data_IF_889068586600
#
_entry.id   IF_889068586600
#
_cell.length_a   1.000
_cell.length_b   1.000
_cell.length_c   1.000
_cell.angle_alpha   90.00
_cell.angle_beta   90.00
_cell.angle_gamma   90.00
#
_symmetry.space_group_name_H-M   'P 1'
#
loop_
_entity.id
_entity.type
_entity.pdbx_description
1 polymer ?
#
# COMPACT_ATOMS: atom_id res chain seq x y z
N UNK A 1 -16.77 -24.48 9.69
CA UNK A 1 -18.02 -23.47 9.17
C UNK A 1 -18.13 -21.85 9.61
N UNK A 2 -17.90 -20.96 9.35
CA UNK A 2 -18.58 -19.55 9.75
C UNK A 2 -19.27 -18.97 9.11
N UNK A 3 -20.54 -18.93 9.64
CA UNK A 3 -21.70 -18.41 8.71
C UNK A 3 -22.02 -16.78 10.22
N UNK A 4 -21.41 -16.79 11.21
CA UNK A 4 -21.72 -15.70 12.20
C UNK A 4 -21.24 -14.51 11.28
N UNK A 5 -22.93 -13.78 11.09
CA UNK A 5 -21.84 -12.10 11.43
C UNK A 5 -23.46 -11.76 11.02
N UNK A 6 -23.66 -10.14 11.35
CA UNK A 6 -24.28 -9.38 10.75
C UNK A 6 -24.81 -8.95 9.24
N UNK A 7 -25.92 -8.96 9.36
CA UNK A 7 -26.18 -9.18 7.67
C UNK A 7 -26.90 -8.15 6.68
N UNK A 8 -27.60 -7.85 7.37
CA UNK A 8 -28.80 -6.55 7.05
C UNK A 8 -27.94 -5.09 6.45
N UNK A 9 -27.92 -5.33 4.96
CA UNK A 9 -27.26 -4.19 4.01
C UNK A 9 -27.88 -3.17 4.70
N UNK A 10 -28.89 -2.37 4.96
CA UNK A 10 -29.54 -1.13 5.35
C UNK A 10 -28.98 -1.16 6.35
N UNK A 11 -29.15 -1.57 7.45
CA UNK A 11 -28.82 -1.45 8.59
C UNK A 11 -27.03 -1.05 8.92
N UNK A 12 -26.72 -1.81 8.57
CA UNK A 12 -24.87 -1.53 8.12
C UNK A 12 -24.76 -0.40 7.63
N UNK A 13 -25.34 0.34 7.10
CA UNK A 13 -25.29 1.56 6.55
C UNK A 13 -25.37 2.47 7.84
N UNK A 14 -26.43 2.31 8.94
CA UNK A 14 -26.92 3.28 10.02
C UNK A 14 -25.75 3.04 10.99
N UNK A 15 -25.46 1.74 11.22
CA UNK A 15 -24.38 1.17 12.45
C UNK A 15 -23.05 0.62 12.10
N UNK A 16 -22.20 1.44 10.91
CA UNK A 16 -21.13 1.08 10.41
C UNK A 16 -20.36 0.33 11.56
N UNK A 17 -20.06 1.10 12.61
CA UNK A 17 -18.73 0.19 13.49
C UNK A 17 -19.41 -0.98 14.06
N UNK A 18 -20.73 -1.02 14.34
CA UNK A 18 -21.63 -2.62 15.15
C UNK A 18 -21.07 -3.84 14.10
N UNK A 19 -21.43 -3.22 12.53
CA UNK A 19 -20.82 -4.78 11.72
C UNK A 19 -19.55 -4.78 11.40
N UNK A 20 -18.48 -3.86 11.41
CA UNK A 20 -17.25 -4.00 11.62
C UNK A 20 -16.74 -4.67 12.67
N UNK A 21 -16.87 -4.36 13.94
CA UNK A 21 -16.76 -5.06 15.27
C UNK A 21 -17.44 -6.32 15.07
N UNK A 22 -18.49 -6.31 14.88
CA UNK A 22 -18.91 -8.11 14.98
C UNK A 22 -18.16 -8.91 13.95
N UNK A 23 -18.64 -8.63 12.45
CA UNK A 23 -18.06 -9.47 11.49
C UNK A 23 -16.58 -9.29 10.93
N UNK A 24 -15.41 -8.30 11.87
CA UNK A 24 -13.97 -8.55 11.43
C UNK A 24 -13.66 -8.92 12.75
N UNK A 25 -13.83 -8.27 13.52
CA UNK A 25 -13.17 -8.76 15.38
C UNK A 25 -13.49 -10.66 15.51
N UNK A 26 -15.04 -10.53 15.04
CA UNK A 26 -15.58 -11.93 15.92
C UNK A 26 -15.03 -13.07 14.76
N UNK A 27 -14.78 -12.64 13.42
CA UNK A 27 -14.06 -13.63 12.58
C UNK A 27 -12.25 -13.81 13.00
N UNK A 28 -11.98 -12.60 13.40
CA UNK A 28 -10.42 -12.88 14.02
C UNK A 28 -9.86 -13.66 15.13
N UNK A 29 -10.94 -13.22 16.05
CA UNK A 29 -11.00 -14.47 17.13
C UNK A 29 -11.18 -15.83 16.97
N UNK A 30 -12.16 -16.22 15.93
CA UNK A 30 -12.36 -17.21 15.85
C UNK A 30 -10.90 -17.94 15.20
N UNK A 31 -10.35 -17.33 14.42
CA UNK A 31 -9.17 -17.70 13.77
C UNK A 31 -7.77 -18.21 14.75
N UNK A 32 -7.91 -17.03 15.38
CA UNK A 32 -6.44 -17.05 16.95
C UNK A 32 -7.02 -18.24 18.03
N UNK A 33 -8.02 -18.60 17.59
CA UNK A 33 -8.80 -20.19 18.44
C UNK A 33 -8.63 -21.08 17.29
N UNK A 34 -8.56 -20.70 16.23
CA UNK A 34 -8.75 -22.38 15.62
C UNK A 34 -6.88 -22.94 15.09
N UNK A 35 -6.30 -21.64 15.12
CA UNK A 35 -4.56 -21.57 15.26
C UNK A 35 -4.08 -22.28 16.63
N UNK A 36 -4.79 -21.77 17.51
CA UNK A 36 -4.36 -22.12 18.83
C UNK A 36 -4.78 -23.87 19.23
N UNK A 37 -5.54 -24.31 18.55
CA UNK A 37 -6.44 -25.62 18.45
C UNK A 37 -5.55 -26.30 17.18
N UNK A 38 -5.37 -25.85 16.72
CA UNK A 38 -4.57 -26.73 15.61
C UNK A 38 -5.25 -27.35 14.46
N UNK A 39 -6.70 -26.70 14.23
CA UNK A 39 -7.71 -26.44 13.01
C UNK A 39 -7.49 -25.51 11.84
N UNK A 40 -7.01 -25.81 11.00
CA UNK A 40 -6.29 -25.67 9.58
C UNK A 40 -7.54 -25.36 8.68
N UNK A 41 -8.76 -25.97 8.57
CA UNK A 41 -9.90 -25.65 7.82
C UNK A 41 -11.13 -25.18 7.77
N UNK A 42 -11.27 -24.10 7.27
CA UNK A 42 -12.27 -23.19 7.86
C UNK A 42 -13.09 -22.87 6.21
N UNK A 43 -13.95 -23.11 6.43
CA UNK A 43 -15.12 -22.62 5.41
C UNK A 43 -15.78 -21.07 5.93
N UNK A 44 -15.89 -20.34 4.79
CA UNK A 44 -16.29 -19.07 5.43
C UNK A 44 -17.36 -18.50 4.31
N UNK A 45 -18.78 -18.34 5.20
CA UNK A 45 -19.86 -17.59 4.04
C UNK A 45 -19.85 -15.96 3.83
N UNK A 46 -19.42 -15.66 2.75
CA UNK A 46 -19.57 -14.71 1.89
C UNK A 46 -20.51 -14.22 1.87
N UNK A 47 -20.55 -13.05 0.50
CA UNK A 47 -22.05 -12.73 0.03
C UNK A 47 -21.16 -12.21 -1.48
N UNK A 48 -22.54 -12.00 -2.51
CA UNK A 48 -22.28 -11.85 -3.79
C UNK A 48 -21.74 -10.18 -3.90
N UNK A 49 -22.48 -9.40 -2.46
CA UNK A 49 -22.07 -8.07 -2.17
C UNK A 49 -21.03 -7.88 -1.95
N UNK A 50 -19.97 -8.83 -2.35
CA UNK A 50 -18.24 -8.17 -2.43
C UNK A 50 -17.54 -8.29 -4.13
N UNK A 51 -18.83 -7.95 -5.04
CA UNK A 51 -18.93 -8.10 -6.32
C UNK A 51 -18.95 -6.51 -6.58
N UNK A 52 -19.60 -5.36 -5.66
CA UNK A 52 -19.75 -4.29 -5.20
C UNK A 52 -21.50 -4.16 -6.98
N UNK A 53 -21.00 -3.12 -7.52
CA UNK A 53 -21.92 -2.80 -9.06
C UNK A 53 -21.35 -3.76 -10.06
N UNK A 54 -21.98 -4.41 -10.56
CA UNK A 54 -20.88 -5.55 -11.48
C UNK A 54 -21.60 -5.16 -12.91
N UNK A 55 -20.69 -4.99 -13.95
CA UNK A 55 -20.43 -4.34 -15.01
C UNK A 55 -20.96 -5.70 -15.69
N UNK A 56 -20.94 -6.33 -15.66
CA UNK A 56 -21.74 -7.76 -16.59
C UNK A 56 -22.49 -8.45 -15.52
N UNK A 57 -23.35 -9.20 -16.13
CA UNK A 57 -24.44 -10.23 -15.42
C UNK A 57 -24.54 -11.12 -16.62
N UNK A 58 -24.57 -12.89 -16.10
CA UNK A 58 -24.34 -13.19 -14.57
C UNK A 58 -23.03 -13.20 -13.95
N UNK A 59 -22.87 -12.42 -12.57
CA UNK A 59 -21.50 -12.57 -12.00
C UNK A 59 -20.75 -13.55 -12.12
N UNK A 60 -19.85 -14.07 -12.44
CA UNK A 60 -18.89 -15.64 -12.39
C UNK A 60 -17.79 -15.11 -11.36
N UNK A 61 -17.08 -15.64 -10.58
CA UNK A 61 -16.43 -15.80 -9.41
C UNK A 61 -14.80 -15.57 -10.14
N UNK A 62 -14.65 -15.47 -11.41
CA UNK A 62 -13.55 -14.58 -11.79
C UNK A 62 -13.42 -13.48 -11.67
N UNK A 63 -14.69 -12.52 -11.89
CA UNK A 63 -15.33 -11.46 -11.58
C UNK A 63 -14.51 -10.79 -10.55
N UNK A 64 -13.88 -9.28 -10.69
CA UNK A 64 -13.35 -8.77 -9.44
C UNK A 64 -14.08 -8.28 -8.34
N UNK A 65 -13.25 -8.46 -7.00
CA UNK A 65 -14.02 -8.45 -5.69
C UNK A 65 -13.49 -7.30 -5.53
N UNK A 66 -14.31 -6.69 -4.53
CA UNK A 66 -13.47 -5.45 -3.72
C UNK A 66 -13.80 -4.06 -4.70
N UNK A 67 -14.11 -4.12 -5.43
CA UNK A 67 -14.68 -2.90 -6.32
C UNK A 67 -15.56 -2.69 -6.43
N UNK A 68 -16.18 -1.04 -6.38
CA UNK A 68 -17.91 -0.25 -5.86
C UNK A 68 -18.24 -1.01 -5.09
N UNK A 69 -17.40 -1.55 -4.17
CA UNK A 69 -18.61 -1.18 -2.98
C UNK A 69 -19.73 -0.94 -2.10
N UNK A 70 -20.72 -1.31 -2.08
CA UNK A 70 -22.22 0.42 -1.93
C UNK A 70 -22.55 0.45 -0.28
N UNK A 71 -21.71 -1.03 0.49
CA UNK A 71 -22.34 -0.80 1.88
C UNK A 71 -21.41 -1.25 2.83
N UNK A 72 -21.62 -1.08 3.65
CA UNK A 72 -20.66 -1.50 5.09
C UNK A 72 -20.79 -3.20 5.10
N UNK A 73 -21.99 -3.64 5.30
CA UNK A 73 -21.67 -5.10 5.20
C UNK A 73 -20.80 -5.94 3.98
N UNK A 74 -21.36 -5.36 2.80
CA UNK A 74 -20.33 -6.16 1.80
C UNK A 74 -18.77 -5.90 2.01
N UNK A 75 -18.71 -4.53 2.74
CA UNK A 75 -17.26 -4.36 2.79
C UNK A 75 -16.50 -5.22 4.20
N UNK A 76 -17.54 -5.80 5.07
CA UNK A 76 -16.76 -6.53 6.27
C UNK A 76 -16.53 -7.83 5.19
N UNK A 77 -17.54 -8.57 4.38
CA UNK A 77 -17.14 -9.27 4.06
C UNK A 77 -16.07 -9.64 3.14
N UNK A 78 -15.94 -8.99 1.95
CA UNK A 78 -14.77 -8.76 1.33
C UNK A 78 -13.38 -8.05 2.48
N UNK A 79 -13.47 -7.66 3.18
CA UNK A 79 -12.08 -7.31 4.53
C UNK A 79 -11.94 -8.58 5.04
N UNK A 80 -13.14 -9.31 5.32
CA UNK A 80 -12.92 -10.45 6.16
C UNK A 80 -12.02 -11.79 5.04
N UNK A 81 -12.29 -11.89 3.50
CA UNK A 81 -11.99 -12.67 2.59
C UNK A 81 -10.27 -12.31 2.59
N UNK A 82 -9.93 -10.67 2.49
CA UNK A 82 -8.89 -10.62 2.58
C UNK A 82 -7.93 -10.78 3.64
N UNK A 83 -8.18 -10.51 4.98
CA UNK A 83 -7.37 -11.31 5.87
C UNK A 83 -7.18 -12.51 5.61
N UNK A 84 -7.97 -13.79 5.71
CA UNK A 84 -8.11 -15.10 5.33
C UNK A 84 -7.11 -15.26 4.24
N UNK A 85 -7.29 -14.78 2.72
CA UNK A 85 -6.05 -15.28 1.85
C UNK A 85 -4.82 -14.99 1.96
N UNK A 86 -4.79 -13.66 3.25
CA UNK A 86 -3.31 -13.42 3.30
C UNK A 86 -2.55 -14.19 4.45
N UNK A 87 -3.58 -14.75 5.41
CA UNK A 87 -3.39 -16.00 6.52
C UNK A 87 -3.30 -17.11 5.66
N UNK A 88 -3.84 -17.65 4.46
CA UNK A 88 -3.70 -18.52 3.91
C UNK A 88 -2.26 -18.78 3.02
N UNK A 89 -1.82 -17.52 2.84
CA UNK A 89 -0.55 -17.43 2.18
C UNK A 89 0.68 -17.62 3.23
N UNK A 90 -0.10 -17.10 4.26
CA UNK A 90 1.51 -17.15 5.31
C UNK A 90 1.52 -18.54 6.21
N UNK A 91 0.17 -18.99 6.85
CA UNK A 91 0.27 -20.21 7.48
C UNK A 91 0.11 -21.40 7.01
N UNK A 92 0.22 -21.74 5.67
CA UNK A 92 -0.72 -22.75 5.11
C UNK A 92 -2.08 -23.27 5.15
N UNK A 93 -2.90 -22.55 5.77
CA UNK A 93 -4.15 -22.95 6.13
C UNK A 93 -5.10 -23.35 4.80
N UNK A 94 -5.95 -24.25 4.88
CA UNK A 94 -6.93 -24.61 3.97
C UNK A 94 -8.33 -23.97 4.06
N UNK A 95 -8.75 -23.15 2.98
CA UNK A 95 -9.95 -22.00 2.56
C UNK A 95 -10.85 -22.60 1.57
N UNK A 96 -12.14 -22.82 2.05
CA UNK A 96 -13.20 -22.76 0.69
C UNK A 96 -14.24 -21.91 1.02
N UNK A 97 -13.79 -20.83 0.10
CA UNK A 97 -15.46 -19.80 0.21
C UNK A 97 -16.55 -20.52 -0.55
N UNK A 98 -17.75 -20.18 0.44
CA UNK A 98 -18.91 -20.60 -0.61
C UNK A 98 -19.65 -19.39 -0.79
N UNK A 99 -20.11 -18.80 -1.79
CA UNK A 99 -20.85 -18.08 -2.41
C UNK A 99 -22.73 -19.14 -2.70
N UNK A 100 -23.47 -18.77 -2.49
CA UNK A 100 -24.52 -19.82 -2.35
C UNK A 100 -25.04 -19.61 -3.97
N UNK A 101 -24.78 -20.42 -4.67
CA UNK A 101 -25.03 -21.36 -5.84
C UNK A 101 -24.23 -22.02 -6.73
N UNK A 102 -24.38 -23.31 -6.61
CA UNK A 102 -23.85 -24.45 -7.28
C UNK A 102 -23.68 -24.60 -8.39
N UNK A 103 -22.95 -25.10 -9.38
CA UNK A 103 -22.77 -25.77 -9.64
C UNK A 103 -21.35 -26.54 -10.78
N UNK A 104 -20.57 -27.43 -10.79
CA UNK A 104 -19.38 -28.44 -11.52
C UNK A 104 -19.19 -27.22 -12.83
N UNK A 105 -18.25 -26.93 -13.67
CA UNK A 105 -18.24 -27.48 -15.14
C UNK A 105 -16.60 -27.30 -15.27
N UNK A 106 -16.20 -28.25 -15.98
CA UNK A 106 -14.83 -29.53 -16.06
C UNK A 106 -13.65 -28.58 -16.76
N UNK A 107 -12.43 -28.81 -16.36
CA UNK A 107 -10.85 -28.72 -16.27
C UNK A 107 -10.83 -28.82 -18.00
N UNK A 108 -11.75 -28.97 -18.44
CA UNK A 108 -11.13 -28.87 -20.21
C UNK A 108 -11.02 -27.67 -20.79
N UNK A 109 -12.36 -26.63 -20.76
CA UNK A 109 -12.17 -25.34 -21.70
C UNK A 109 -11.25 -24.22 -20.99
N UNK A 110 -10.34 -24.45 -19.56
CA UNK A 110 -9.28 -23.60 -19.12
C UNK A 110 -7.84 -24.05 -20.15
N UNK A 111 -7.75 -25.01 -20.27
CA UNK A 111 -6.78 -26.02 -21.28
C UNK A 111 -6.48 -25.66 -22.58
N UNK A 112 -8.15 -24.88 -23.30
CA UNK A 112 -7.83 -24.69 -24.59
C UNK A 112 -7.47 -23.39 -24.88
N UNK A 113 -7.71 -22.46 -24.06
CA UNK A 113 -7.51 -21.55 -23.63
C UNK A 113 -5.98 -20.68 -23.45
N UNK A 114 -5.31 -21.75 -22.89
CA UNK A 114 -3.86 -21.10 -22.67
C UNK A 114 -3.28 -21.90 -23.57
N UNK A 115 -3.64 -22.93 -24.46
CA UNK A 115 -2.99 -23.52 -25.83
C UNK A 115 -3.50 -22.38 -26.70
N UNK A 116 -4.59 -21.85 -27.07
CA UNK A 116 -4.47 -20.71 -27.79
C UNK A 116 -3.71 -19.50 -27.94
N UNK A 117 -3.65 -18.94 -26.35
CA UNK A 117 -2.96 -18.17 -26.10
C UNK A 117 -1.38 -18.02 -26.17
N UNK A 118 -1.31 -19.43 -25.91
CA UNK A 118 0.47 -20.17 -26.35
C UNK A 118 0.78 -19.87 -27.61
N UNK A 119 -0.50 -20.27 -28.63
CA UNK A 119 -0.23 -20.36 -30.28
C UNK A 119 0.02 -19.07 -30.79
N UNK A 120 -0.80 -18.17 -30.00
CA UNK A 120 -0.78 -16.84 -30.60
C UNK A 120 0.51 -16.13 -30.00
N UNK A 121 1.29 -16.22 -29.11
CA UNK A 121 2.54 -16.10 -28.74
C UNK A 121 3.93 -16.81 -29.44
N UNK A 122 3.58 -17.53 -29.94
CA UNK A 122 4.52 -18.62 -30.63
C UNK A 122 4.56 -17.91 -32.30
N UNK A 123 3.20 -17.43 -32.72
CA UNK A 123 2.86 -16.44 -34.47
C UNK A 123 3.86 -14.98 -34.05
N UNK A 124 3.32 -14.38 -32.54
CA UNK A 124 4.23 -13.17 -32.64
C UNK A 124 5.67 -13.39 -32.85
N UNK A 125 6.10 -14.28 -31.95
CA UNK A 125 7.86 -14.47 -32.24
C UNK A 125 8.65 -14.97 -33.58
N UNK A 126 7.51 -15.53 -34.25
CA UNK A 126 8.37 -15.50 -35.69
C UNK A 126 8.25 -14.11 -36.46
N UNK A 127 9.82 -13.63 -36.74
CA UNK A 127 9.67 -12.13 -37.17
C UNK A 127 9.53 -12.20 -38.75
N UNK A 128 9.19 -13.55 -39.07
CA UNK A 128 9.09 -13.53 -41.07
C UNK A 128 7.46 -12.68 -41.35
N UNK A 129 6.75 -13.23 -40.63
CA UNK A 129 5.04 -12.96 -40.99
C UNK A 129 4.46 -11.76 -40.42
N UNK A 130 5.46 -10.81 -39.60
CA UNK A 130 4.43 -9.86 -38.80
C UNK A 130 3.84 -8.74 -39.52
N UNK A 131 4.15 -8.61 -41.28
CA UNK A 131 2.97 -7.50 -41.42
C UNK A 131 1.95 -8.76 -41.85
N UNK A 132 1.61 -9.70 -42.56
CA UNK A 132 0.50 -10.40 -42.70
C UNK A 132 -0.90 -9.97 -41.47
N UNK A 133 0.21 -11.03 -40.53
CA UNK A 133 -0.66 -10.92 -39.23
C UNK A 133 -1.02 -9.97 -38.48
N UNK A 134 -0.58 -8.67 -38.54
CA UNK A 134 -0.97 -7.45 -38.21
C UNK A 134 -2.12 -6.66 -38.98
N UNK A 135 -2.30 -7.15 -40.15
CA UNK A 135 -3.11 -6.68 -41.33
C UNK A 135 -4.72 -7.35 -40.64
N UNK A 136 -4.38 -8.82 -39.95
CA UNK A 136 -5.45 -9.64 -40.16
C UNK A 136 -6.07 -9.36 -38.81
N UNK A 137 -5.14 -9.36 -37.90
CA UNK A 137 -5.73 -9.00 -36.19
C UNK A 137 -6.16 -7.01 -36.03
N UNK A 138 -5.62 -6.24 -37.11
CA UNK A 138 -6.54 -4.96 -37.01
C UNK A 138 -8.09 -4.88 -37.98
N UNK A 139 -8.68 -5.94 -38.38
CA UNK A 139 -10.06 -5.86 -38.86
C UNK A 139 -10.86 -7.01 -37.74
N UNK A 140 -10.61 -7.86 -36.80
CA UNK A 140 -11.41 -8.72 -36.32
C UNK A 140 -11.29 -8.82 -34.38
N UNK A 141 -10.92 -8.09 -34.00
CA UNK A 141 -11.36 -8.01 -32.45
C UNK A 141 -10.97 -6.62 -31.49
N UNK A 142 -12.38 -5.87 -31.81
CA UNK A 142 -12.92 -5.05 -30.53
C UNK A 142 -12.19 -5.54 -29.12
N UNK A 143 -12.44 -6.86 -29.28
CA UNK A 143 -11.92 -7.54 -28.08
C UNK A 143 -10.54 -7.08 -27.59
N UNK A 144 -9.55 -7.42 -28.28
CA UNK A 144 -8.52 -7.55 -28.05
C UNK A 144 -7.97 -5.62 -28.29
N UNK A 145 -8.70 -4.70 -28.72
CA UNK A 145 -8.24 -3.22 -28.51
C UNK A 145 -9.71 -3.01 -27.13
N UNK A 146 -10.34 -3.25 -26.79
CA UNK A 146 -10.76 -3.44 -25.34
C UNK A 146 -9.66 -4.02 -24.36
N UNK A 147 -8.99 -4.97 -24.28
CA UNK A 147 -8.32 -5.58 -23.76
C UNK A 147 -6.88 -4.60 -23.44
N UNK A 148 -6.31 -4.48 -24.54
CA UNK A 148 -5.07 -3.45 -25.01
C UNK A 148 -5.16 -2.47 -24.31
N UNK A 149 -6.69 -1.58 -24.26
CA UNK A 149 -6.94 -0.48 -24.12
C UNK A 149 -7.45 -0.41 -22.83
N UNK A 150 -7.54 -1.37 -21.91
CA UNK A 150 -7.96 -1.79 -21.17
C UNK A 150 -6.30 -2.04 -19.90
N UNK A 151 -5.59 -2.77 -20.70
CA UNK A 151 -4.24 -2.50 -19.90
C UNK A 151 -3.52 -1.33 -20.56
N UNK A 152 -3.36 -0.61 -21.10
CA UNK A 152 -2.89 0.45 -21.21
C UNK A 152 -3.62 1.78 -20.20
N UNK A 153 -5.17 1.85 -20.09
CA UNK A 153 -5.77 2.49 -19.40
C UNK A 153 -5.86 2.23 -18.05
N UNK A 154 -5.31 1.19 -17.39
CA UNK A 154 -5.69 0.36 -15.99
C UNK A 154 -4.03 0.51 -15.75
N UNK A 155 -3.16 0.77 -16.70
CA UNK A 155 -1.46 1.10 -15.98
C UNK A 155 -1.70 2.59 -14.95
N UNK A 156 -1.39 2.57 -13.86
CA UNK A 156 -1.84 3.80 -13.08
C UNK A 156 -0.98 4.83 -13.42
N UNK A 157 -1.32 5.74 -14.17
CA UNK A 157 -0.47 6.81 -14.95
C UNK A 157 0.90 7.43 -13.43
N UNK A 158 1.50 7.51 -13.02
CA UNK A 158 2.30 8.45 -12.62
C UNK A 158 1.91 9.87 -12.99
N UNK A 159 2.21 10.55 -12.27
CA UNK A 159 1.84 10.46 -10.63
C UNK A 159 0.40 9.86 -9.82
N UNK A 160 0.43 9.75 -9.15
CA UNK A 160 -0.71 9.10 -7.87
C UNK A 160 -1.54 10.07 -7.46
N UNK A 161 -2.82 10.18 -8.29
CA UNK A 161 -3.49 10.84 -8.00
C UNK A 161 -4.82 10.58 -6.54
N UNK A 162 -5.61 11.16 -5.86
CA UNK A 162 -6.57 10.57 -4.90
C UNK A 162 -7.65 10.10 -5.40
N UNK A 163 -8.06 10.36 -6.79
CA UNK A 163 -9.30 9.63 -7.33
C UNK A 163 -8.74 8.25 -7.71
N UNK A 164 -7.34 7.86 -7.86
CA UNK A 164 -7.49 6.58 -8.24
C UNK A 164 -7.89 5.18 -7.50
N UNK A 165 -7.79 4.20 -8.43
CA UNK A 165 -8.66 3.40 -7.81
C UNK A 165 -8.26 2.41 -6.27
N UNK A 166 -8.78 1.81 -5.56
CA UNK A 166 -8.33 1.64 -3.95
C UNK A 166 -9.01 0.40 -4.04
N UNK A 167 -8.06 -0.71 -2.75
CA UNK A 167 -8.99 -1.82 -2.70
C UNK A 167 -7.70 -3.51 -3.45
N UNK A 168 -8.62 -3.67 -4.41
CA UNK A 168 -8.00 -4.69 -5.10
C UNK A 168 -6.91 -4.43 -5.63
N UNK A 169 -5.69 -3.79 -5.88
CA UNK A 169 -4.46 -3.23 -5.98
C UNK A 169 -3.78 -3.35 -4.77
N UNK A 170 -3.60 -3.81 -3.47
CA UNK A 170 -3.31 -3.79 -2.44
C UNK A 170 -2.17 -4.78 -2.43
N UNK A 171 -0.91 -4.46 -2.43
CA UNK A 171 0.04 -5.66 -2.90
C UNK A 171 0.52 -6.37 -1.32
N UNK A 172 0.11 -5.73 -0.35
CA UNK A 172 0.75 -6.12 1.06
C UNK A 172 -0.14 -6.02 2.10
N UNK A 173 -0.41 -6.62 2.76
CA UNK A 173 -1.01 -6.79 3.94
C UNK A 173 -1.35 -5.06 4.87
N UNK A 174 0.19 -4.82 4.91
CA UNK A 174 0.30 -3.14 5.26
C UNK A 174 -0.96 -2.14 5.11
N UNK A 175 -1.01 -2.55 3.14
CA UNK A 175 -1.48 -1.50 2.51
C UNK A 175 -2.60 -1.42 2.55
N UNK A 176 -3.11 -3.16 2.59
CA UNK A 176 -4.96 -3.09 2.69
C UNK A 176 -5.40 -2.48 3.80
N UNK A 177 -5.03 -2.72 5.22
CA UNK A 177 -4.83 -2.53 6.35
C UNK A 177 -5.52 -1.19 6.38
N UNK A 178 -4.40 -0.25 5.55
CA UNK A 178 -4.55 1.08 5.45
C UNK A 178 -6.22 1.50 5.12
N UNK A 179 -6.16 0.65 3.69
CA UNK A 179 -6.98 0.77 2.81
C UNK A 179 -8.46 0.77 3.75
N UNK A 180 -8.49 -1.11 4.52
CA UNK A 180 -9.91 -0.94 4.96
C UNK A 180 -9.80 0.25 6.46
N UNK A 181 -9.26 0.93 7.10
CA UNK A 181 -9.03 2.10 7.83
C UNK A 181 -9.59 2.98 7.06
N UNK A 182 -9.49 3.51 6.21
CA UNK A 182 -9.88 4.48 5.07
C UNK A 182 -11.45 4.27 4.92
N UNK A 183 -11.65 3.09 4.57
CA UNK A 183 -13.31 2.46 4.06
C UNK A 183 -14.32 2.87 5.41
N UNK A 184 -13.55 2.36 6.80
CA UNK A 184 -14.29 2.59 7.72
C UNK A 184 -14.68 3.83 8.37
N UNK A 185 -13.43 4.38 7.65
CA UNK A 185 -13.69 6.30 8.63
C UNK A 185 -14.74 6.45 7.60
N UNK A 186 -14.77 6.25 6.12
CA UNK A 186 -15.67 6.88 5.25
C UNK A 186 -17.22 6.01 5.97
N UNK A 187 -17.91 5.21 5.81
CA UNK A 187 -18.91 4.69 5.98
C UNK A 187 -19.26 5.65 7.43
N UNK A 188 -18.25 6.08 8.61
CA UNK A 188 -18.56 6.23 9.39
C UNK A 188 -18.68 7.83 9.54
N UNK A 189 -17.96 8.14 8.43
CA UNK A 189 -18.65 9.71 7.70
C UNK A 189 -19.85 9.91 7.47
N UNK A 190 -20.33 9.09 6.66
CA UNK A 190 -21.62 8.61 5.65
C UNK A 190 -22.51 8.72 6.85
N UNK A 191 -22.64 8.14 7.91
CA UNK A 191 -23.62 7.73 8.85
C UNK A 191 -23.73 8.67 10.13
N UNK A 192 -22.58 9.05 10.34
CA UNK A 192 -22.40 10.28 11.11
C UNK A 192 -22.28 11.76 10.79
N UNK A 193 -23.30 12.57 10.27
CA UNK A 193 -22.96 13.46 9.42
C UNK A 193 -22.18 14.47 9.61
N UNK A 194 -22.12 15.05 11.41
CA UNK A 194 -21.64 15.69 12.39
C UNK A 194 -19.63 15.23 12.43
N UNK A 195 -19.13 14.49 11.88
CA UNK A 195 -17.79 13.97 12.04
C UNK A 195 -17.07 14.62 10.53
N UNK A 196 -15.89 15.44 11.07
CA UNK A 196 -14.83 15.22 9.83
C UNK A 196 -13.91 14.27 10.02
N UNK A 197 -13.38 14.13 8.96
CA UNK A 197 -12.36 13.21 8.60
C UNK A 197 -11.24 13.60 7.51
N UNK A 198 -10.00 13.77 8.17
CA UNK A 198 -8.86 13.86 6.80
C UNK A 198 -7.67 12.40 7.21
N UNK A 199 -7.93 11.82 5.82
CA UNK A 199 -7.00 11.00 5.42
C UNK A 199 -5.88 11.46 5.29
N UNK A 200 -4.70 11.17 5.78
CA UNK A 200 -2.93 11.98 5.11
C UNK A 200 -2.33 10.84 4.21
N UNK A 201 -2.29 10.50 3.36
CA UNK A 201 -1.50 9.64 2.49
C UNK A 201 -0.27 9.94 2.29
N UNK A 202 0.73 9.43 3.44
CA UNK A 202 2.40 9.14 3.21
C UNK A 202 2.62 8.81 2.30
N UNK A 203 3.59 9.52 1.44
CA UNK A 203 5.06 8.47 0.71
C UNK A 203 5.72 7.84 1.18
N UNK A 204 7.11 8.50 1.45
CA UNK A 204 8.18 7.98 1.91
C UNK A 204 8.47 8.96 2.95
N UNK A 205 8.37 9.48 4.05
CA UNK A 205 8.55 10.26 5.00
C UNK A 205 10.26 10.27 5.31
N UNK A 206 11.15 10.96 5.44
CA UNK A 206 12.60 10.85 5.58
C UNK A 206 12.91 12.60 5.92
N UNK A 207 14.14 12.81 6.59
CA UNK A 207 14.92 14.01 7.10
C UNK A 207 14.87 13.92 8.37
N UNK A 208 15.34 14.98 8.98
CA UNK A 208 15.40 15.39 10.29
C UNK A 208 15.08 16.20 11.20
N UNK A 209 14.96 16.56 12.47
CA UNK A 209 15.11 18.33 12.43
C UNK A 209 16.00 19.05 12.08
N UNK A 210 16.24 19.92 11.36
CA UNK A 210 17.26 20.87 11.19
C UNK A 210 18.36 21.17 12.84
N UNK A 211 17.74 21.20 13.62
CA UNK A 211 18.43 21.77 15.10
C UNK A 211 19.90 20.17 14.69
N UNK A 212 19.67 19.09 14.60
CA UNK A 212 20.10 17.60 14.76
C UNK A 212 20.14 17.05 16.07
N UNK A 213 19.19 17.31 16.52
CA UNK A 213 18.87 16.89 17.97
C UNK A 213 17.72 16.09 18.04
N UNK A 214 16.66 15.69 16.99
CA UNK A 214 15.39 14.56 16.84
C UNK A 214 15.83 14.54 15.08
N UNK A 215 15.75 13.08 15.34
CA UNK A 215 16.02 12.32 14.25
C UNK A 215 15.19 11.16 14.30
N UNK A 216 14.99 10.29 12.91
CA UNK A 216 14.43 8.80 13.26
C UNK A 216 15.57 8.17 13.54
N UNK A 217 15.32 7.35 14.87
CA UNK A 217 16.33 6.21 15.91
C UNK A 217 15.65 4.77 15.84
N UNK A 218 15.24 3.98 14.87
CA UNK A 218 14.57 2.76 14.69
C UNK A 218 15.21 1.69 15.54
N UNK A 219 14.73 0.96 16.25
CA UNK A 219 14.93 -0.03 17.32
C UNK A 219 15.67 -1.15 16.04
N UNK A 220 16.70 -1.95 16.45
CA UNK A 220 17.57 -2.93 15.63
C UNK A 220 18.07 -2.20 14.49
N UNK A 221 18.12 -3.60 13.04
CA UNK A 221 18.65 -2.71 12.20
C UNK A 221 17.22 -2.18 11.61
N UNK A 222 17.37 -0.90 10.74
CA UNK A 222 16.40 -0.56 10.27
C UNK A 222 15.84 -1.10 9.00
N UNK A 223 14.08 -1.03 8.48
CA UNK A 223 13.92 -1.53 7.56
C UNK A 223 13.48 -0.48 6.42
N UNK A 224 13.70 0.69 6.66
CA UNK A 224 13.64 1.97 6.06
C UNK A 224 14.67 2.43 5.56
N UNK A 225 14.57 2.36 3.85
CA UNK A 225 15.64 2.66 3.23
C UNK A 225 17.22 3.56 4.01
N UNK A 226 16.75 5.13 4.04
CA UNK A 226 17.35 5.84 4.59
C UNK A 226 17.83 6.14 5.75
N UNK A 227 16.93 5.48 7.07
CA UNK A 227 18.19 5.36 8.02
C UNK A 227 19.40 4.29 8.32
N UNK A 228 18.97 3.06 7.33
CA UNK A 228 20.03 2.25 6.69
C UNK A 228 21.50 2.84 6.26
N UNK A 229 20.59 3.63 5.59
CA UNK A 229 21.98 4.47 4.40
C UNK A 229 22.60 5.14 5.22
N UNK A 230 21.71 6.22 6.19
CA UNK A 230 22.93 6.38 7.56
C UNK A 230 23.63 6.02 8.66
N UNK A 231 23.49 4.43 9.01
CA UNK A 231 24.29 3.82 9.74
C UNK A 231 25.12 2.93 8.82
N UNK A 232 25.15 3.37 7.31
CA UNK A 232 26.22 2.31 6.99
C UNK A 232 27.24 3.79 6.95
N UNK A 233 26.76 5.20 6.69
CA UNK A 233 27.84 6.32 6.60
C UNK A 233 28.36 6.46 7.23
N UNK A 234 27.34 6.13 8.93
CA UNK A 234 28.08 6.46 10.38
C UNK A 234 28.73 5.07 10.39
N UNK A 235 29.67 4.01 9.63
CA UNK A 235 30.18 3.05 9.96
C UNK A 235 29.46 1.72 10.79
N UNK A 236 27.97 1.34 10.91
CA UNK A 236 27.27 1.15 11.84
C UNK A 236 26.90 -0.26 11.59
N UNK A 237 26.79 0.19 10.20
CA UNK A 237 26.20 -1.38 9.15
C UNK A 237 27.24 -1.63 8.00
N UNK A 238 27.84 -2.35 7.47
CA UNK A 238 29.14 -2.89 6.44
C UNK A 238 28.35 -2.03 5.00
N UNK A 239 27.22 -2.19 4.90
CA UNK A 239 27.06 -2.43 3.30
C UNK A 239 25.06 -2.24 3.64
N UNK A 240 24.91 -1.61 2.48
CA UNK A 240 23.30 -1.38 2.19
C UNK A 240 22.81 -2.73 1.78
N UNK A 241 22.02 -3.06 1.62
CA UNK A 241 20.95 -3.80 0.48
C UNK A 241 19.95 -3.66 -0.12
N UNK A 242 20.22 -3.65 -1.53
CA UNK A 242 19.86 -2.91 -2.39
C UNK A 242 18.20 -4.20 -3.26
N UNK A 243 17.04 -3.84 -2.99
CA UNK A 243 16.23 -5.48 -3.14
C UNK A 243 15.95 -4.69 -4.61
N UNK A 244 16.40 -5.09 -5.67
CA UNK A 244 15.84 -5.78 -7.29
C UNK A 244 16.93 -4.06 -7.70
N UNK A 245 17.03 -4.94 -9.32
CA UNK A 245 18.21 -3.78 -10.22
C UNK A 245 17.41 -4.17 -11.48
N UNK A 246 16.45 -4.39 -11.72
CA UNK A 246 15.67 -5.02 -12.92
C UNK A 246 14.38 -5.12 -12.89
N UNK A 247 13.78 -3.27 -11.85
CA UNK A 247 12.39 -3.15 -11.89
C UNK A 247 12.42 -2.31 -13.36
N UNK A 248 11.07 -1.59 -14.03
CA UNK A 248 11.25 -1.13 -15.19
C UNK A 248 11.58 0.33 -15.13
N UNK A 249 12.63 1.14 -14.04
CA UNK A 249 12.93 2.45 -13.62
C UNK A 249 14.16 3.17 -14.32
N UNK A 250 14.35 3.56 -14.18
CA UNK A 250 15.76 4.67 -14.92
C UNK A 250 17.14 4.04 -14.98
N UNK A 251 17.29 3.31 -13.43
CA UNK A 251 18.42 2.73 -13.01
C UNK A 251 18.13 0.93 -12.84
N UNK A 252 16.72 0.77 -13.21
CA UNK A 252 16.43 -0.84 -12.20
C UNK A 252 16.01 -0.70 -10.88
N UNK A 253 16.50 0.13 -10.02
CA UNK A 253 16.01 0.36 -8.80
C UNK A 253 14.46 1.14 -8.17
N UNK A 254 14.14 0.63 -7.07
CA UNK A 254 12.48 1.18 -6.92
C UNK A 254 12.88 2.49 -6.80
N UNK A 255 11.55 3.19 -7.37
CA UNK A 255 11.78 4.89 -7.26
C UNK A 255 10.79 4.85 -6.30
N UNK A 256 10.24 5.65 -5.44
CA UNK A 256 9.83 6.61 -4.43
C UNK A 256 10.05 7.66 -4.56
N UNK A 257 8.63 8.51 -4.26
CA UNK A 257 8.42 9.79 -3.44
C UNK A 257 8.88 9.87 -1.84
N UNK A 258 9.93 11.08 -1.54
CA UNK A 258 10.45 11.13 -0.66
C UNK A 258 9.95 12.38 -0.28
N UNK A 259 9.55 12.76 1.12
CA UNK A 259 9.53 13.69 1.96
C UNK A 259 9.76 14.20 2.68
N UNK A 260 10.25 15.73 3.56
CA UNK A 260 10.94 15.77 4.07
C UNK A 260 10.03 15.51 5.16
N UNK A 261 10.42 15.41 6.62
CA UNK A 261 9.63 14.68 7.74
C UNK A 261 8.61 15.90 8.18
N UNK A 262 9.59 16.96 8.53
CA UNK A 262 9.12 18.69 8.47
C UNK A 262 7.96 19.44 7.95
N UNK A 263 7.93 19.12 6.67
CA UNK A 263 6.91 19.19 5.68
C UNK A 263 5.90 18.33 5.73
N UNK A 264 6.18 16.94 6.27
CA UNK A 264 5.05 16.14 6.34
C UNK A 264 3.97 16.69 7.91
N UNK A 265 5.16 17.24 8.40
CA UNK A 265 4.48 17.72 10.07
C UNK A 265 3.08 19.02 9.82
N UNK A 266 3.90 20.07 8.70
CA UNK A 266 3.47 21.18 8.45
C UNK A 266 1.87 20.24 7.87
N UNK A 267 2.13 19.60 6.80
CA UNK A 267 0.89 19.45 6.29
C UNK A 267 0.11 19.04 7.14
N UNK A 268 0.48 18.02 8.08
CA UNK A 268 -0.75 17.64 9.70
C UNK A 268 -1.04 18.68 9.89
N UNK A 269 -0.35 19.77 10.37
CA UNK A 269 -1.06 21.22 10.93
C UNK A 269 -1.87 21.58 10.19
N UNK A 270 -1.60 21.84 8.87
CA UNK A 270 -2.73 22.34 7.77
C UNK A 270 -4.02 21.90 7.64
N UNK A 271 -4.18 20.07 7.78
CA UNK A 271 -4.92 18.96 8.06
C UNK A 271 -5.94 19.78 8.99
N UNK A 272 -5.24 19.62 10.11
CA UNK A 272 -5.80 20.02 11.42
C UNK A 272 -6.75 21.54 11.54
N UNK A 273 -5.52 21.98 10.66
CA UNK A 273 -6.45 24.16 10.82
C UNK A 273 -7.67 23.96 9.78
N UNK A 274 -7.78 22.54 8.81
CA UNK A 274 -8.98 22.97 7.71
C UNK A 274 -9.98 21.77 8.74
N UNK A 275 -9.62 20.81 9.09
CA UNK A 275 -10.76 20.49 10.20
C UNK A 275 -11.75 20.86 10.94
N UNK A 276 -10.62 21.57 11.76
CA UNK A 276 -10.97 23.36 12.99
C UNK A 276 -12.18 24.32 12.46
N UNK A 277 -12.10 24.57 11.04
CA UNK A 277 -12.66 25.15 9.93
C UNK A 277 -14.19 24.48 9.67
N UNK A 278 -14.62 23.78 11.02
CA UNK A 278 -15.73 23.06 11.06
C UNK A 278 -16.33 21.96 9.83
N UNK A 279 -14.99 21.45 8.87
CA UNK A 279 -15.48 20.44 8.09
C UNK A 279 -15.92 19.52 8.31
N UNK A 280 -16.86 19.11 7.73
CA UNK A 280 -17.69 17.72 7.82
C UNK A 280 -17.36 16.65 6.51
N UNK A 281 -17.44 15.42 6.97
CA UNK A 281 -17.42 14.44 5.76
C UNK A 281 -16.10 13.60 6.02
N UNK A 282 -15.51 13.06 4.43
CA UNK A 282 -13.95 12.39 4.33
C UNK A 282 -13.46 13.20 3.47
N UNK A 283 -12.65 13.30 3.88
CA UNK A 283 -11.65 13.73 2.66
C UNK A 283 -10.00 13.06 2.85
N UNK A 284 -9.36 12.81 1.52
CA UNK A 284 -8.34 12.26 1.40
C UNK A 284 -6.70 13.08 0.58
N UNK A 285 -5.94 13.57 1.06
CA UNK A 285 -5.25 13.97 1.10
C UNK A 285 -3.70 13.68 0.62
N UNK A 286 -2.79 13.43 -0.90
CA UNK A 286 -1.77 12.40 -0.72
C UNK A 286 -0.55 13.75 -0.07
N UNK A 287 0.39 13.63 0.63
CA UNK A 287 1.25 14.24 1.45
C UNK A 287 2.61 13.64 0.62
N UNK A 288 3.19 14.36 -0.34
CA UNK A 288 4.53 13.84 -0.99
C UNK A 288 4.80 15.08 -1.66
N UNK A 289 6.16 14.94 -2.26
CA UNK A 289 7.01 16.22 -3.33
C UNK A 289 6.41 16.51 -4.43
N UNK A 290 5.53 14.90 -4.81
CA UNK A 290 5.67 14.42 -6.26
C UNK A 290 6.92 14.28 -7.49
N UNK A 291 7.94 14.00 -6.82
CA UNK A 291 9.39 13.66 -7.80
C UNK A 291 9.54 12.44 -6.89
N UNK A 292 9.92 11.12 -8.28
CA UNK A 292 10.47 10.48 -7.55
C UNK A 292 12.07 10.00 -7.33
N UNK A 293 12.54 9.59 -6.62
CA UNK A 293 13.65 9.23 -6.84
C UNK A 293 14.27 7.83 -6.81
N UNK A 294 15.17 6.94 -6.87
CA UNK A 294 15.32 5.88 -7.32
C UNK A 294 16.16 5.51 -5.61
N UNK A 295 15.96 4.45 -5.95
CA UNK A 295 17.40 3.67 -4.44
C UNK A 295 19.11 4.54 -4.46
N UNK A 296 19.27 4.69 -6.34
CA UNK A 296 20.63 4.80 -5.69
C UNK A 296 20.63 6.14 -6.20
N UNK A 297 19.89 7.01 -6.35
CA UNK A 297 19.54 8.53 -6.39
C UNK A 297 19.50 8.78 -4.71
N UNK A 298 19.16 8.34 -4.02
CA UNK A 298 19.08 8.46 -2.37
C UNK A 298 20.84 8.02 -2.41
N UNK A 299 20.82 7.06 -2.46
CA UNK A 299 22.95 6.79 -2.16
C UNK A 299 23.80 7.89 -2.13
N UNK A 300 23.37 8.20 -3.80
CA UNK A 300 24.09 9.27 -4.46
C UNK A 300 23.90 11.15 -3.49
N UNK A 301 22.76 11.17 -3.55
CA UNK A 301 22.50 12.20 -2.33
C UNK A 301 23.50 12.37 -0.94
N UNK A 302 22.98 11.45 -0.58
CA UNK A 302 23.33 10.80 1.08
C UNK A 302 24.99 10.43 1.33
N UNK A 303 26.13 10.56 0.14
CA UNK A 303 27.33 10.29 -0.01
C UNK A 303 27.19 11.63 -0.40
N UNK A 304 27.09 12.62 -0.92
CA UNK A 304 27.36 13.90 -1.29
C UNK A 304 27.03 14.96 0.29
N UNK A 305 25.82 14.65 0.94
CA UNK A 305 25.63 15.26 2.37
C UNK A 305 26.53 14.31 3.52
N UNK A 306 27.23 13.63 3.16
CA UNK A 306 28.16 12.83 4.45
C UNK A 306 29.09 13.03 3.89
N UNK A 307 29.57 13.10 3.30
CA UNK A 307 30.76 13.00 2.30
C UNK A 307 31.41 11.90 2.96
N UNK A 308 30.79 10.77 2.99
CA UNK A 308 31.16 9.09 3.45
C UNK A 308 30.72 8.15 2.04
N UNK A 309 31.72 7.19 1.98
CA UNK A 309 31.07 5.91 0.90
C UNK A 309 30.00 4.89 1.69
N UNK A 310 29.05 5.16 0.66
CA UNK A 310 27.78 3.86 1.29
C UNK A 310 27.87 2.94 0.38
N UNK A 311 29.13 1.94 1.04
CA UNK A 311 28.60 0.68 0.38
C UNK A 311 27.62 -0.12 -0.17
N UNK A 312 26.81 -0.83 -0.79
CA UNK A 312 25.78 -1.53 -1.08
C UNK A 312 25.92 -2.69 -2.54
N UNK A 313 24.90 -3.63 -1.92
CA UNK A 313 25.13 -4.51 -2.71
C UNK A 313 23.46 -4.84 -3.54
N UNK A 314 23.29 -5.30 -4.87
CA UNK A 314 21.91 -5.34 -5.46
C UNK A 314 21.30 -6.70 -5.29
N UNK A 315 21.02 -7.31 -4.82
CA UNK A 315 19.81 -8.45 -4.01
C UNK A 315 18.61 -8.56 -4.57
N UNK A 316 17.83 -9.54 -4.67
CA UNK A 316 16.76 -10.02 -5.25
C UNK A 316 15.57 -9.51 -4.71
N UNK A 317 14.31 -8.91 -5.29
CA UNK A 317 13.48 -8.10 -4.93
C UNK A 317 12.56 -8.93 -3.48
N UNK A 318 12.27 -7.69 -2.95
CA UNK A 318 11.46 -7.39 -1.46
C UNK A 318 10.07 -8.33 -2.35
N UNK A 319 9.67 -8.91 -1.75
CA UNK A 319 7.92 -9.57 -1.82
C UNK A 319 6.97 -8.14 -1.42
N UNK A 320 6.06 -7.74 -1.97
CA UNK A 320 4.86 -6.68 -2.04
C UNK A 320 6.03 -5.53 -2.50
N UNK A 321 7.12 -5.05 -3.03
CA UNK A 321 7.72 -4.32 -3.81
C UNK A 321 7.48 -3.72 -4.80
N UNK A 322 7.00 -2.33 -5.35
CA UNK A 322 6.49 -2.35 -6.34
C UNK A 322 7.44 -1.22 -7.33
N UNK A 323 7.48 -1.11 -8.53
CA UNK A 323 8.58 -0.60 -9.18
C UNK A 323 8.54 0.84 -8.53
N UNK A 324 7.69 1.50 -9.25
CA UNK A 324 7.42 3.47 -8.55
C UNK A 324 6.45 3.54 -7.97
N UNK A 325 6.53 4.78 -7.01
CA UNK A 325 5.56 5.26 -6.51
C UNK A 325 5.52 6.66 -6.22
N UNK A 326 4.52 7.41 -6.30
CA UNK A 326 4.88 8.95 -6.51
C UNK A 326 3.73 9.68 -6.67
N UNK A 327 3.03 10.82 -5.69
CA UNK A 327 1.79 11.73 -5.89
C UNK A 327 1.86 12.84 -6.86
N UNK A 328 0.64 13.02 -7.24
CA UNK A 328 0.43 14.50 -7.00
C UNK A 328 0.24 15.27 -5.64
N UNK A 329 0.42 16.11 -5.51
CA UNK A 329 -0.14 16.85 -4.07
C UNK A 329 -1.17 17.99 -4.40
N UNK A 330 -1.19 18.51 -5.82
CA UNK A 330 -2.10 19.41 -6.05
C UNK A 330 -3.39 19.65 -5.45
N UNK A 331 -4.48 18.63 -5.22
CA UNK A 331 -4.98 18.43 -3.93
C UNK A 331 -4.81 19.29 -2.65
N UNK A 332 -3.74 18.69 -2.26
CA UNK A 332 -3.34 19.26 -0.41
C UNK A 332 -2.88 20.94 -0.77
N UNK A 333 -2.33 21.35 -1.97
CA UNK A 333 -1.83 22.63 -2.01
C UNK A 333 -3.12 23.34 -2.42
N UNK A 334 -4.11 23.19 -3.11
CA UNK A 334 -4.89 23.48 -3.39
C UNK A 334 -6.37 24.12 -2.20
N UNK A 335 -6.61 22.84 -1.69
CA UNK A 335 -7.34 22.41 -0.31
C UNK A 335 -7.26 23.14 0.83
N UNK A 336 -5.82 22.70 0.70
CA UNK A 336 -4.89 23.19 2.18
C UNK A 336 -4.06 24.36 2.11
N UNK A 337 -3.92 24.61 1.35
CA UNK A 337 -2.74 25.73 1.12
C UNK A 337 -0.91 25.04 1.82
N UNK A 338 -1.06 23.66 1.18
CA UNK A 338 0.60 22.93 1.95
C UNK A 338 0.87 22.64 0.41
N UNK A 339 2.39 22.71 0.53
CA UNK A 339 3.41 21.96 -0.55
C UNK A 339 4.63 21.61 0.10
N UNK A 340 5.46 20.29 -0.08
CA UNK A 340 6.33 20.27 0.41
C UNK A 340 7.47 20.84 -0.05
N UNK A 341 8.17 21.31 0.91
CA UNK A 341 9.16 22.43 0.33
C UNK A 341 10.82 22.24 0.18
N UNK A 342 11.19 20.90 0.84
CA UNK A 342 12.80 20.56 0.75
C UNK A 342 12.69 19.49 -0.39
N UNK A 343 13.76 19.44 -0.98
CA UNK A 343 14.33 18.15 -1.75
C UNK A 343 15.06 17.07 -0.98
N UNK A 344 15.58 15.94 -1.89
CA UNK A 344 16.13 14.97 -1.60
C UNK A 344 17.37 15.45 -0.92
N UNK A 345 18.43 16.51 -1.16
CA UNK A 345 19.72 16.80 -0.41
C UNK A 345 19.31 17.67 0.87
N UNK A 346 18.01 18.67 0.87
CA UNK A 346 18.02 18.81 2.33
C UNK A 346 17.74 17.77 3.47
N UNK A 347 16.58 16.77 2.61
CA UNK A 347 16.57 15.59 3.35
C UNK A 347 17.64 14.56 3.67
N UNK A 348 18.68 14.27 3.09
CA UNK A 348 19.61 13.67 3.52
C UNK A 348 20.92 14.48 4.14
N UNK A 349 20.91 15.58 4.06
CA UNK A 349 22.03 16.70 4.99
C UNK A 349 21.54 16.63 6.61
N UNK A 350 20.03 17.03 6.66
CA UNK A 350 19.49 16.84 7.67
C UNK A 350 19.48 15.41 8.21
N UNK A 351 19.17 14.26 8.01
CA UNK A 351 19.46 13.11 8.31
C UNK A 351 20.73 12.81 8.88
N UNK A 352 22.04 13.36 8.07
CA UNK A 352 23.19 13.22 8.42
C UNK A 352 23.80 13.91 9.44
N UNK A 353 23.44 14.97 9.78
CA UNK A 353 23.22 16.15 10.60
C UNK A 353 23.05 15.70 12.04
N UNK A 354 21.56 14.88 11.88
CA UNK A 354 21.09 14.20 13.31
C UNK A 354 22.06 12.76 13.06
N UNK A 355 22.56 12.24 12.47
CA UNK A 355 22.72 11.04 12.86
C UNK A 355 24.78 11.00 12.87
N UNK A 356 25.46 11.68 12.52
CA UNK A 356 27.01 12.49 13.23
C UNK A 356 26.63 12.49 14.79
N UNK A 357 26.01 13.58 14.63
CA UNK A 357 25.52 13.94 16.37
C UNK A 357 25.07 12.67 16.83
N UNK A 358 24.64 11.79 16.64
CA UNK A 358 23.48 11.05 17.56
C UNK A 358 24.02 9.53 16.89
N UNK A 359 25.58 9.22 16.60
CA UNK A 359 25.82 7.59 16.38
C UNK A 359 25.10 6.67 16.73
N UNK A 360 24.98 6.61 18.11
CA UNK A 360 23.87 6.01 19.00
C UNK A 360 22.29 5.52 19.09
N UNK A 361 21.88 6.64 18.43
CA UNK A 361 20.45 7.18 18.39
C UNK A 361 20.29 7.67 19.77
N UNK A 362 19.45 8.12 20.47
CA UNK A 362 19.15 8.91 21.18
C UNK A 362 19.82 8.18 22.83
N UNK A 363 20.22 8.76 23.32
CA UNK A 363 20.98 8.18 25.06
C UNK A 363 19.60 7.42 25.71
N UNK A 364 19.88 6.44 26.13
CA UNK A 364 18.51 5.42 26.99
C UNK A 364 18.69 5.88 28.10
N UNK A 365 18.08 5.54 29.15
CA UNK A 365 17.44 6.13 30.46
C UNK A 365 18.68 5.81 31.46
N UNK A 366 19.13 4.78 31.14
CA UNK A 366 20.61 4.72 31.93
C UNK A 366 21.76 5.65 31.66
N UNK A 367 21.93 6.51 30.72
CA UNK A 367 22.97 7.29 30.80
C UNK A 367 22.78 8.78 31.70
N UNK A 368 23.66 8.63 32.18
CA UNK A 368 23.70 10.16 32.95
C UNK A 368 23.43 11.54 32.56
N UNK A 369 23.50 11.47 31.27
CA UNK A 369 23.38 12.82 30.57
C UNK A 369 22.37 12.62 29.39
N UNK A 370 21.16 11.82 29.83
CA UNK A 370 20.36 11.87 29.21
C UNK A 370 19.03 12.80 29.31
N UNK A 371 18.53 14.09 28.26
CA UNK A 371 18.11 14.86 28.61
C UNK A 371 16.63 14.43 28.15
N UNK A 372 16.27 13.26 27.34
CA UNK A 372 15.18 13.37 26.46
C UNK A 372 14.87 11.82 26.46
N UNK A 373 14.07 11.32 27.36
CA UNK A 373 13.67 9.79 27.14
C UNK A 373 12.82 9.35 26.47
N UNK A 374 13.58 7.83 25.31
CA UNK A 374 12.67 7.24 25.32
C UNK A 374 11.57 5.91 25.83
N UNK A 375 10.56 6.20 25.31
CA UNK A 375 9.17 5.57 26.57
C UNK A 375 10.13 3.70 26.23
N UNK A 376 9.91 2.98 27.85
CA UNK A 376 10.57 1.98 28.22
C UNK A 376 9.94 0.74 27.39
N UNK A 377 8.81 1.07 26.14
CA UNK A 377 8.18 -0.19 25.61
C UNK A 377 7.67 -0.09 24.65
N UNK A 378 7.92 0.93 24.06
CA UNK A 378 7.27 1.34 22.13
C UNK A 378 8.41 0.72 21.53
N UNK A 379 7.53 -0.64 20.94
CA UNK A 379 8.56 -1.51 19.78
C UNK A 379 8.42 -1.14 18.04
N UNK A 380 7.74 0.37 18.08
CA UNK A 380 7.60 0.91 17.19
C UNK A 380 7.99 1.91 16.02
N UNK A 381 8.23 1.51 14.95
CA UNK A 381 8.74 2.44 14.03
C UNK A 381 7.86 3.68 13.79
N UNK A 382 7.25 4.77 14.99
CA UNK A 382 6.37 5.37 14.72
C UNK A 382 7.50 6.80 14.43
N UNK A 383 6.77 7.22 12.99
CA UNK A 383 7.56 8.55 12.83
C UNK A 383 7.35 9.89 13.87
N UNK A 384 8.45 10.22 14.28
CA UNK A 384 8.26 11.74 15.11
C UNK A 384 8.03 12.96 14.20
#
# INVERSE_FOLDING_TARGET
MHFAALKAVGESCAKPLEYYKNNITGTMNLIELLEKFGCKSLVYSSSATVYGDPSNLPISENELTGVGLTNPYGKTKYMTEEILKDLCNAIQMKMILEDPKGFYLPVQAEQEAIDLLRNVMQDMLQPNERSKNLERLKNENTFLRHILRWFVDTREKLPIREDFLRGANCTSPEGKTKFICEEILKDLTTAKKDWGVISLRYFNPVGAHVSGLIGEDPNGIPNNLVPFVAQVAAGKLPKLKVFGGDYPTKDGTGVRDYIHITDLITGHIKALEFILKDFKGFKAYNLGTGKGYSVLDVIRAFREASGKDIPYEIVDRRPGDIAASYCDASLAEKDLGWIATRDIHDMCQDVWRWQSRNINGFKKETDPNCILHSPKNWNCCYLV
#
